data_IF_449451401025
#
_entry.id   IF_449451401025
#
_cell.length_a   1.000
_cell.length_b   1.000
_cell.length_c   1.000
_cell.angle_alpha   90.00
_cell.angle_beta   90.00
_cell.angle_gamma   90.00
#
_symmetry.space_group_name_H-M   'P 1'
#
loop_
_entity.id
_entity.type
_entity.pdbx_description
1 polymer ?
#
# COMPACT_ATOMS: atom_id res chain seq x y z
N UNK A 1 -25.24 0.14 -9.63
CA UNK A 1 -24.37 1.51 -9.67
C UNK A 1 -22.84 1.21 -9.49
N UNK A 2 -21.71 1.83 -10.21
CA UNK A 2 -20.64 2.20 -10.67
C UNK A 2 -19.75 2.59 -9.73
N UNK A 3 -20.20 3.15 -8.53
CA UNK A 3 -19.48 3.59 -7.12
C UNK A 3 -19.11 2.05 -6.33
N UNK A 4 -20.27 1.24 -6.54
CA UNK A 4 -19.91 -0.18 -5.47
C UNK A 4 -19.05 -1.08 -6.07
N UNK A 5 -18.27 -0.60 -7.16
CA UNK A 5 -17.62 -1.69 -8.19
C UNK A 5 -16.02 -1.10 -7.78
N UNK A 6 -15.60 0.05 -7.57
CA UNK A 6 -15.16 0.93 -7.12
C UNK A 6 -14.42 1.25 -5.30
N UNK A 7 -15.51 0.87 -4.53
CA UNK A 7 -15.29 0.99 -3.30
C UNK A 7 -14.64 -0.59 -2.82
N UNK A 8 -13.84 -1.45 -3.34
CA UNK A 8 -13.75 -2.15 -2.32
C UNK A 8 -12.26 -2.05 -1.96
N UNK A 9 -11.35 -0.86 -2.13
CA UNK A 9 -10.07 -0.26 -1.40
C UNK A 9 -10.86 0.75 -0.58
N UNK A 10 -11.82 1.21 -0.19
CA UNK A 10 -12.31 2.45 1.11
C UNK A 10 -12.88 0.97 1.69
N UNK A 11 -13.80 0.55 1.46
CA UNK A 11 -14.09 -0.30 2.52
C UNK A 11 -12.80 -1.05 3.15
N UNK A 12 -11.90 -1.46 2.64
CA UNK A 12 -10.58 -2.58 2.85
C UNK A 12 -10.12 -1.86 4.16
N UNK A 13 -9.88 -0.37 3.61
CA UNK A 13 -9.51 0.58 4.67
C UNK A 13 -10.04 1.11 5.71
N UNK A 14 -11.33 1.51 5.51
CA UNK A 14 -12.06 1.70 6.68
C UNK A 14 -12.28 0.61 7.70
N UNK A 15 -12.54 -1.12 7.20
CA UNK A 15 -12.32 -2.04 7.95
C UNK A 15 -11.04 -1.96 8.95
N UNK A 16 -10.21 -2.13 8.03
CA UNK A 16 -8.57 -2.32 8.97
C UNK A 16 -8.08 -0.32 10.00
N UNK A 17 -9.23 0.36 9.44
CA UNK A 17 -8.80 1.11 10.06
C UNK A 17 -9.98 1.13 11.88
N UNK A 18 -11.30 0.32 11.49
CA UNK A 18 -11.53 0.12 12.59
C UNK A 18 -11.02 -0.90 13.53
N UNK A 19 -10.46 -1.81 12.79
CA UNK A 19 -10.31 -3.13 13.20
C UNK A 19 -9.01 -2.67 14.24
N UNK A 20 -7.66 -1.33 13.66
CA UNK A 20 -6.67 -0.79 14.11
C UNK A 20 -7.47 -0.19 15.58
N UNK A 21 -7.85 0.63 15.42
CA UNK A 21 -8.92 1.20 16.80
C UNK A 21 -9.32 0.68 18.00
N UNK A 22 -9.85 -0.83 17.55
CA UNK A 22 -10.37 -1.66 18.64
C UNK A 22 -9.25 -2.44 19.53
N UNK A 23 -8.26 -2.43 18.45
CA UNK A 23 -6.98 -3.34 19.20
C UNK A 23 -6.20 -2.39 20.04
N UNK A 24 -6.18 -0.68 19.38
CA UNK A 24 -5.31 -0.11 20.44
C UNK A 24 -5.87 0.24 21.48
N UNK A 25 -7.18 0.14 21.75
CA UNK A 25 -8.19 0.25 22.99
C UNK A 25 -8.13 -0.81 24.02
N UNK A 26 -7.76 -2.22 23.21
CA UNK A 26 -7.47 -3.17 24.15
C UNK A 26 -5.79 -3.66 24.35
N UNK A 27 -5.00 -2.65 24.51
CA UNK A 27 -3.61 -2.93 24.82
C UNK A 27 -3.25 -1.94 25.83
N UNK A 28 -2.17 -2.30 26.85
CA UNK A 28 -1.50 -3.57 26.78
C UNK A 28 -2.07 -4.53 27.16
N UNK A 29 -1.82 -5.69 25.71
CA UNK A 29 -2.76 -6.84 26.79
C UNK A 29 -0.99 -7.63 27.74
N UNK A 30 -1.53 -8.97 28.88
CA UNK A 30 -0.30 -9.46 29.24
C UNK A 30 0.04 -9.84 28.92
N UNK A 31 1.61 -10.22 28.59
CA UNK A 31 2.60 -10.63 28.34
C UNK A 31 3.26 -9.65 26.69
N UNK A 32 2.64 -8.93 26.07
CA UNK A 32 2.94 -7.88 25.15
C UNK A 32 2.33 -8.84 23.58
N UNK A 33 1.69 -9.60 24.33
CA UNK A 33 1.50 -10.82 23.28
C UNK A 33 0.43 -9.92 22.01
N UNK A 34 1.40 -10.00 20.29
CA UNK A 34 0.68 -9.18 19.73
C UNK A 34 1.18 -7.36 19.23
N UNK A 35 2.18 -7.03 20.42
CA UNK A 35 2.16 -5.65 20.07
C UNK A 35 2.89 -4.92 18.69
N UNK A 36 3.55 -6.12 17.63
CA UNK A 36 3.56 -6.25 16.02
C UNK A 36 2.38 -5.26 15.34
N UNK A 37 0.94 -6.31 15.97
CA UNK A 37 0.09 -6.21 14.98
C UNK A 37 -0.49 -4.39 14.43
N UNK A 38 -0.77 -3.79 15.88
CA UNK A 38 -0.90 -2.23 15.43
C UNK A 38 0.07 -1.56 14.35
N UNK A 39 1.11 -2.22 14.39
CA UNK A 39 2.50 -1.78 13.30
C UNK A 39 2.14 -2.39 12.04
N UNK A 40 1.75 -3.49 11.49
CA UNK A 40 1.45 -4.09 10.44
C UNK A 40 0.04 -3.40 10.13
N UNK A 41 -0.69 -3.16 10.64
CA UNK A 41 -2.17 -2.82 10.48
C UNK A 41 -1.70 -1.46 9.78
N UNK A 42 -1.14 -0.48 10.63
CA UNK A 42 -1.43 0.83 10.23
C UNK A 42 -0.22 1.19 8.81
N UNK A 43 0.79 0.10 8.49
CA UNK A 43 1.04 -0.14 7.22
C UNK A 43 0.49 -0.86 6.56
N UNK A 44 -0.31 -1.60 6.94
CA UNK A 44 -1.31 -1.90 5.24
C UNK A 44 -2.50 -1.24 5.54
N UNK A 45 -2.93 -0.02 5.81
CA UNK A 45 -4.09 0.84 5.96
C UNK A 45 -2.90 1.99 4.96
N UNK A 46 -1.95 2.72 5.46
CA UNK A 46 -1.07 3.41 4.46
C UNK A 46 -0.59 2.52 2.91
N UNK A 47 -0.73 1.11 2.69
CA UNK A 47 -0.12 0.33 1.79
C UNK A 47 -1.37 0.52 0.84
N UNK A 48 -2.95 0.44 0.95
CA UNK A 48 -4.37 0.82 0.80
C UNK A 48 -4.56 1.80 0.55
N UNK A 49 -4.02 2.93 1.07
CA UNK A 49 -4.21 4.73 0.63
C UNK A 49 -3.31 4.27 -0.54
N UNK A 50 -2.11 4.59 -0.78
CA UNK A 50 -1.21 4.49 -2.03
C UNK A 50 -2.00 3.80 -2.78
N UNK A 51 -2.14 2.53 -3.03
CA UNK A 51 -3.15 1.59 -3.97
C UNK A 51 -4.36 2.45 -4.27
N UNK A 52 -4.85 2.60 -3.96
CA UNK A 52 -5.76 3.56 -3.98
C UNK A 52 -5.92 4.77 -4.67
N UNK A 53 -4.76 5.56 -4.42
CA UNK A 53 -4.58 7.40 -5.00
C UNK A 53 -3.60 6.08 -6.33
N UNK A 54 -2.96 5.52 -6.46
CA UNK A 54 -2.45 4.92 -7.92
C UNK A 54 -3.95 4.59 -8.86
N UNK A 55 -4.40 3.62 -8.37
CA UNK A 55 -5.87 3.19 -8.71
C UNK A 55 -7.03 4.15 -9.72
N UNK A 56 -7.07 5.84 -9.15
CA UNK A 56 -7.66 6.65 -9.21
C UNK A 56 -6.78 7.49 -9.92
N UNK A 57 -5.73 7.61 -10.47
CA UNK A 57 -5.34 7.79 -11.45
C UNK A 57 -4.64 7.20 -12.88
N UNK A 58 -4.56 5.72 -12.43
CA UNK A 58 -4.60 4.68 -13.86
C UNK A 58 -5.31 5.19 -14.69
N UNK A 59 -4.49 4.67 -16.14
CA UNK A 59 -3.24 4.48 -16.30
C UNK A 59 -2.48 6.13 -16.80
N UNK A 60 -2.29 6.72 -16.30
CA UNK A 60 -2.03 8.43 -16.09
C UNK A 60 -0.68 8.16 -14.32
N UNK A 61 0.13 9.05 -15.04
CA UNK A 61 1.15 9.38 -13.50
C UNK A 61 1.10 10.51 -13.37
N UNK A 62 0.64 11.54 -14.51
CA UNK A 62 0.05 13.13 -14.62
C UNK A 62 -1.20 13.19 -15.00
N UNK A 63 -2.18 13.13 -14.50
CA UNK A 63 -3.58 13.38 -15.70
C UNK A 63 -3.72 14.31 -16.56
N UNK A 64 -3.88 13.63 -18.00
CA UNK A 64 -3.80 14.06 -19.27
C UNK A 64 -2.76 14.66 -19.95
N UNK A 65 -2.04 14.09 -18.94
CA UNK A 65 -0.30 14.68 -19.55
C UNK A 65 0.59 14.00 -19.79
N UNK A 66 0.61 12.58 -19.29
CA UNK A 66 1.61 11.77 -19.03
C UNK A 66 1.19 10.11 -18.56
N UNK A 67 1.36 9.17 -19.42
CA UNK A 67 0.58 7.98 -18.94
C UNK A 67 1.76 7.21 -18.42
N UNK A 68 1.56 6.14 -17.78
CA UNK A 68 2.42 4.99 -17.43
C UNK A 68 3.79 4.22 -18.64
N UNK A 69 3.21 4.22 -19.68
CA UNK A 69 4.39 3.77 -20.72
C UNK A 69 4.82 4.90 -21.12
N UNK A 70 4.71 5.73 -20.89
CA UNK A 70 5.51 6.84 -21.55
C UNK A 70 6.14 7.80 -20.61
N UNK A 71 5.95 7.08 -19.42
CA UNK A 71 6.62 7.43 -18.01
C UNK A 71 7.93 6.53 -17.67
N UNK A 72 7.90 5.29 -18.70
CA UNK A 72 8.44 4.17 -18.35
C UNK A 72 9.87 4.51 -19.02
N UNK A 73 10.90 3.85 -18.45
CA UNK A 73 12.46 4.16 -18.69
C UNK A 73 12.63 3.37 -19.87
N UNK A 74 13.25 3.33 -20.48
CA UNK A 74 14.03 2.09 -21.71
C UNK A 74 14.14 0.43 -20.59
N UNK A 75 13.84 -0.41 -21.08
CA UNK A 75 13.52 -1.80 -20.73
C UNK A 75 14.50 -2.32 -20.51
N UNK A 76 15.92 -2.11 -20.26
CA UNK A 76 17.18 -2.83 -20.19
C UNK A 76 17.21 -1.70 -18.78
N UNK A 77 17.54 -0.95 -18.60
CA UNK A 77 17.48 0.30 -17.54
C UNK A 77 16.38 -0.21 -16.30
N UNK A 78 14.98 -0.43 -16.83
CA UNK A 78 14.24 -1.14 -16.23
C UNK A 78 14.36 -2.69 -15.38
N UNK A 79 15.19 -3.53 -16.01
CA UNK A 79 15.49 -4.91 -15.63
C UNK A 79 16.69 -4.50 -14.51
N UNK A 80 17.74 -3.51 -14.60
CA UNK A 80 18.45 -3.09 -13.95
C UNK A 80 18.09 -2.95 -12.51
N UNK A 81 17.24 -1.98 -12.30
CA UNK A 81 16.38 -1.08 -11.67
C UNK A 81 15.66 -2.44 -10.63
N UNK A 82 14.87 -3.58 -11.48
CA UNK A 82 14.48 -4.46 -10.92
C UNK A 82 15.37 -6.10 -10.05
N UNK A 83 16.76 -5.63 -10.82
CA UNK A 83 17.91 -6.44 -10.15
C UNK A 83 18.17 -6.25 -8.39
N UNK A 84 18.23 -4.61 -8.56
CA UNK A 84 18.62 -3.99 -7.86
C UNK A 84 17.52 -3.94 -6.85
N UNK A 85 16.32 -3.77 -6.97
CA UNK A 85 15.19 -3.51 -5.89
C UNK A 85 14.85 -5.23 -5.33
N UNK A 86 15.22 -6.55 -5.88
CA UNK A 86 15.22 -7.97 -5.81
C UNK A 86 16.63 -7.87 -4.26
N UNK A 87 17.40 -7.31 -4.31
CA UNK A 87 18.38 -7.14 -3.65
C UNK A 87 18.18 -6.06 -2.45
N UNK A 88 17.72 -5.52 -2.71
CA UNK A 88 17.86 -3.83 -1.49
C UNK A 88 16.88 -3.78 -0.84
N UNK A 89 15.73 -4.57 -1.27
CA UNK A 89 14.14 -4.80 -0.67
C UNK A 89 14.11 -5.43 0.44
N UNK A 90 15.12 -7.15 0.29
CA UNK A 90 14.72 -8.08 1.63
C UNK A 90 16.13 -6.84 3.03
N UNK A 91 17.13 -6.41 1.97
CA UNK A 91 18.11 -5.82 3.45
C UNK A 91 17.06 -4.92 3.73
N UNK A 92 16.71 -3.93 3.44
CA UNK A 92 15.95 -2.89 4.12
C UNK A 92 14.94 -3.35 5.53
N UNK A 93 14.77 -5.12 5.25
CA UNK A 93 13.06 -5.49 6.00
C UNK A 93 14.40 -6.41 6.84
N UNK A 94 15.30 -7.58 6.58
CA UNK A 94 16.11 -7.87 7.70
C UNK A 94 16.74 -7.17 8.11
#
# INVERSE_FOLDING_TARGET
PPMLYRSPLPILSALLFLWLWRKTFHLPRPDDRHSLTPFLTLAAIFALGFAGLAWSFYPFVVPDRLTIWQAASATESLAIILAGTVVVLPVIIF
#
